data_IF_805360678838
#
_entry.id   IF_805360678838
#
_cell.length_a   1.000
_cell.length_b   1.000
_cell.length_c   1.000
_cell.angle_alpha   90.00
_cell.angle_beta   90.00
_cell.angle_gamma   90.00
#
_symmetry.space_group_name_H-M   'P 1'
#
loop_
_entity.id
_entity.type
_entity.pdbx_description
1 polymer ?
#
# COMPACT_ATOMS: atom_id res chain seq x y z
N UNK A 1 -1.72 8.94 14.80
CA UNK A 1 -2.73 9.33 13.68
C UNK A 1 -2.12 10.09 12.81
N UNK A 2 -2.15 9.20 11.84
CA UNK A 2 -1.31 9.55 10.39
C UNK A 2 -3.47 9.80 9.16
N UNK A 3 -2.91 10.87 8.50
CA UNK A 3 -4.41 11.02 7.47
C UNK A 3 -4.17 10.50 6.31
N UNK A 4 -5.37 10.18 5.99
CA UNK A 4 -5.29 9.14 4.93
C UNK A 4 -5.05 9.65 3.14
N UNK A 5 -5.99 11.30 3.52
CA UNK A 5 -5.59 11.82 1.95
C UNK A 5 -5.13 13.54 2.76
N UNK A 6 -4.19 13.75 1.81
CA UNK A 6 -3.29 14.99 2.13
C UNK A 6 -3.48 15.94 0.02
N UNK A 7 -4.25 16.93 0.55
CA UNK A 7 -4.26 17.56 -0.75
C UNK A 7 -3.67 18.75 -0.40
N UNK A 8 -3.47 19.30 -1.49
CA UNK A 8 -2.85 20.92 -1.42
C UNK A 8 -4.35 21.48 -2.41
N UNK A 9 -4.92 22.70 -1.44
CA UNK A 9 -5.43 23.93 -2.00
C UNK A 9 -4.80 25.07 -2.00
N UNK A 10 -5.51 25.78 -3.43
CA UNK A 10 -4.98 27.15 -3.60
C UNK A 10 -5.36 27.99 -2.69
N UNK A 11 -6.58 27.91 -2.54
CA UNK A 11 -7.21 28.97 -1.42
C UNK A 11 -8.21 27.90 -0.06
N UNK A 12 -8.59 28.55 0.77
CA UNK A 12 -10.05 27.91 1.57
C UNK A 12 -10.93 28.51 0.99
N UNK A 13 -12.11 27.76 0.79
CA UNK A 13 -12.97 28.14 0.36
C UNK A 13 -13.79 28.79 1.77
N UNK A 14 -14.35 30.39 1.81
CA UNK A 14 -14.81 30.36 3.10
C UNK A 14 -16.20 31.04 3.02
N UNK A 15 -16.93 31.19 4.05
CA UNK A 15 -18.26 31.76 4.65
C UNK A 15 -18.00 33.25 4.09
N UNK A 16 -19.10 33.90 4.36
CA UNK A 16 -19.04 35.03 4.04
C UNK A 16 -19.00 35.95 5.36
N UNK A 17 -18.26 35.38 6.32
CA UNK A 17 -18.39 35.45 7.93
C UNK A 17 -16.63 35.27 8.27
N UNK A 18 -15.68 34.75 7.05
CA UNK A 18 -14.64 34.44 6.61
C UNK A 18 -14.45 32.99 7.59
N UNK A 19 -15.40 31.97 8.30
CA UNK A 19 -14.90 31.26 8.52
C UNK A 19 -15.00 29.89 7.31
N UNK A 20 -14.06 28.93 7.89
CA UNK A 20 -14.17 27.81 6.21
C UNK A 20 -15.30 26.92 5.96
N UNK A 21 -15.56 27.27 5.19
CA UNK A 21 -16.83 26.45 4.39
C UNK A 21 -16.10 24.87 4.49
N UNK A 22 -16.49 24.27 4.86
CA UNK A 22 -16.49 23.00 5.25
C UNK A 22 -17.02 22.19 4.20
N UNK A 23 -18.32 23.02 4.40
CA UNK A 23 -19.11 21.68 2.80
C UNK A 23 -18.30 22.12 1.69
N UNK A 24 -17.87 23.01 1.65
CA UNK A 24 -17.56 23.45 -0.02
C UNK A 24 -16.13 23.07 -0.44
N UNK A 25 -15.47 22.33 0.70
CA UNK A 25 -14.37 21.70 0.56
C UNK A 25 -14.28 20.78 -0.67
N UNK A 26 -13.32 20.57 -1.42
CA UNK A 26 -13.64 19.82 -2.83
C UNK A 26 -13.49 18.36 -2.11
N UNK A 27 -14.02 17.29 -2.59
CA UNK A 27 -13.57 15.79 -1.96
C UNK A 27 -12.68 15.72 -2.64
N UNK A 28 -11.90 14.76 -1.52
CA UNK A 28 -10.39 14.17 -2.61
C UNK A 28 -11.29 12.87 -3.65
N UNK A 29 -10.69 13.79 -4.64
CA UNK A 29 -10.86 12.66 -5.84
C UNK A 29 -10.10 11.16 -5.27
N UNK A 30 -11.16 10.00 -5.13
CA UNK A 30 -10.77 8.84 -4.78
C UNK A 30 -10.18 9.05 -6.76
N UNK A 31 -8.95 9.11 -6.85
CA UNK A 31 -8.64 8.21 -7.82
C UNK A 31 -8.25 6.57 -7.86
N UNK A 32 -9.74 6.09 -8.11
CA UNK A 32 -9.99 4.84 -8.78
C UNK A 32 -9.69 5.43 -10.30
N UNK A 33 -8.53 5.21 -10.33
CA UNK A 33 -7.61 5.40 -11.75
C UNK A 33 -8.19 4.03 -12.37
N UNK A 34 -9.15 4.13 -13.21
CA UNK A 34 -10.15 3.27 -13.89
C UNK A 34 -9.79 1.97 -14.12
N UNK A 35 -10.12 1.31 -13.02
CA UNK A 35 -9.73 -0.28 -13.30
C UNK A 35 -9.99 -1.03 -15.00
N UNK A 36 -9.52 -0.28 -15.68
CA UNK A 36 -9.01 -1.01 -16.99
C UNK A 36 -8.42 -1.87 -16.52
N UNK A 37 -8.72 -3.13 -17.27
CA UNK A 37 -8.23 -4.65 -16.91
C UNK A 37 -7.09 -5.07 -17.60
N UNK A 38 -6.16 -3.82 -17.27
CA UNK A 38 -4.62 -4.15 -17.09
C UNK A 38 -4.05 -5.28 -16.06
N UNK A 39 -3.61 -6.30 -16.73
CA UNK A 39 -2.95 -7.57 -16.29
C UNK A 39 -1.81 -6.64 -15.20
N UNK A 40 -1.78 -6.65 -14.27
CA UNK A 40 -0.59 -6.37 -13.50
C UNK A 40 0.42 -6.92 -14.08
N UNK A 41 1.38 -5.56 -14.12
CA UNK A 41 2.88 -5.87 -14.66
C UNK A 41 3.69 -6.58 -13.52
N UNK A 42 3.76 -7.28 -13.04
CA UNK A 42 4.11 -8.14 -11.99
C UNK A 42 5.22 -8.69 -12.30
N UNK A 43 6.62 -8.85 -11.92
CA UNK A 43 7.61 -9.44 -12.39
C UNK A 43 7.33 -10.84 -11.47
N UNK A 44 8.13 -11.91 -11.68
CA UNK A 44 7.63 -13.54 -10.57
C UNK A 44 7.72 -13.43 -9.37
N UNK A 45 8.91 -12.35 -8.67
CA UNK A 45 8.81 -12.08 -7.39
C UNK A 45 7.47 -11.64 -7.01
N UNK A 46 7.07 -10.61 -7.13
CA UNK A 46 5.70 -9.89 -7.41
C UNK A 46 4.71 -10.32 -7.41
N UNK A 47 4.44 -11.12 -8.09
CA UNK A 47 3.78 -11.95 -8.22
C UNK A 47 2.80 -12.93 -7.59
N UNK A 48 4.19 -13.76 -6.87
CA UNK A 48 4.20 -14.28 -5.82
C UNK A 48 3.83 -13.58 -4.84
N UNK A 49 4.01 -12.31 -4.37
CA UNK A 49 4.20 -12.05 -2.94
C UNK A 49 2.47 -11.20 -3.22
N UNK A 50 2.30 -10.61 -4.18
CA UNK A 50 0.86 -10.72 -4.39
C UNK A 50 -0.36 -11.30 -4.13
N UNK A 51 0.07 -12.62 -4.51
CA UNK A 51 -1.04 -13.56 -4.42
C UNK A 51 -0.87 -13.82 -2.33
N UNK A 52 0.23 -14.12 -2.09
CA UNK A 52 0.54 -14.31 -0.10
C UNK A 52 -0.23 -12.73 0.34
N UNK A 53 -0.25 -11.62 -0.71
CA UNK A 53 -0.73 -10.27 0.19
C UNK A 53 -2.18 -10.56 0.05
N UNK A 54 -2.74 -10.91 -1.08
CA UNK A 54 -4.41 -11.41 -1.64
C UNK A 54 -4.87 -12.21 -0.32
N UNK A 55 -4.13 -13.25 -0.22
CA UNK A 55 -4.95 -14.04 0.65
C UNK A 55 -4.74 -13.71 2.28
N UNK A 56 -4.04 -12.96 2.57
CA UNK A 56 -3.78 -12.48 4.14
C UNK A 56 -4.14 -11.07 4.30
N UNK A 57 -4.70 -10.13 3.37
CA UNK A 57 -5.48 -8.94 3.21
C UNK A 57 -6.97 -9.49 2.97
N UNK A 58 -7.33 -10.49 2.22
CA UNK A 58 -8.54 -10.37 1.56
C UNK A 58 -8.70 -9.90 0.83
N UNK A 59 -7.73 -8.81 -0.08
CA UNK A 59 -7.87 -8.07 -1.17
C UNK A 59 -7.52 -8.27 -1.97
N UNK A 60 -7.55 -7.92 -3.47
CA UNK A 60 -6.84 -7.41 -4.89
C UNK A 60 -6.18 -6.88 -4.72
N UNK A 61 -4.80 -7.26 -5.02
CA UNK A 61 -3.33 -6.51 -5.35
C UNK A 61 -3.21 -6.49 -7.18
N UNK A 62 -3.73 -5.53 -7.23
CA UNK A 62 -3.92 -4.85 -9.09
C UNK A 62 -2.92 -3.85 -9.35
N UNK A 63 -1.68 -3.20 -8.20
CA UNK A 63 -0.47 -3.00 -8.77
C UNK A 63 0.36 -2.55 -7.99
N UNK A 64 1.77 -2.56 -8.84
CA UNK A 64 2.97 -3.03 -7.77
C UNK A 64 3.11 -1.89 -6.86
N UNK A 65 2.79 -0.42 -6.97
CA UNK A 65 2.63 0.70 -6.03
C UNK A 65 2.19 0.49 -4.66
N UNK A 66 0.69 -0.66 -4.78
CA UNK A 66 0.30 -0.87 -3.77
C UNK A 66 0.64 -0.63 -2.52
N UNK A 67 -0.17 -0.11 -1.32
CA UNK A 67 1.11 0.14 0.31
C UNK A 67 0.25 -1.05 0.82
N UNK A 68 0.70 -1.79 1.91
CA UNK A 68 0.33 -3.11 2.32
C UNK A 68 -0.84 -2.80 3.48
N UNK A 69 -0.79 -1.35 3.55
CA UNK A 69 -1.22 -1.19 5.11
C UNK A 69 -2.79 0.01 4.33
N UNK A 70 -2.05 0.43 3.22
CA UNK A 70 -4.19 0.76 2.39
C UNK A 70 -4.43 -0.13 2.26
N UNK A 71 -3.73 -1.66 1.85
CA UNK A 71 -5.05 -2.72 1.69
C UNK A 71 -5.51 -2.93 2.76
N UNK A 72 -5.52 -2.65 4.35
CA UNK A 72 -5.92 -3.45 5.10
C UNK A 72 -4.77 -4.06 5.84
N UNK A 73 -3.75 -3.77 5.78
CA UNK A 73 -2.43 -4.63 6.26
C UNK A 73 -2.40 -4.10 8.60
N UNK A 74 -1.90 -4.73 8.79
CA UNK A 74 -1.66 -4.19 10.03
C UNK A 74 -0.73 -4.88 10.98
N UNK A 75 -0.56 -4.43 12.06
CA UNK A 75 1.29 -5.51 12.69
C UNK A 75 0.79 -6.38 12.98
N UNK A 76 -0.25 -7.49 13.09
CA UNK A 76 -0.61 -8.92 13.28
C UNK A 76 -0.52 -9.41 11.58
N UNK A 77 -1.05 -8.95 10.94
CA UNK A 77 -1.07 -9.55 9.16
C UNK A 77 0.67 -8.95 9.31
N UNK A 78 1.52 -7.98 9.67
CA UNK A 78 2.35 -7.75 8.79
C UNK A 78 3.12 -8.97 9.32
N UNK A 79 3.01 -9.39 11.07
CA UNK A 79 4.21 -10.22 11.47
C UNK A 79 3.79 -11.88 10.77
N UNK A 80 2.57 -12.08 10.39
CA UNK A 80 2.24 -13.12 9.55
C UNK A 80 2.88 -13.51 8.12
N UNK A 81 2.84 -12.22 7.53
CA UNK A 81 3.44 -12.25 6.48
C UNK A 81 5.16 -12.05 6.28
N UNK A 82 5.62 -11.95 7.13
CA UNK A 82 6.97 -11.98 7.62
C UNK A 82 7.46 -13.47 7.68
N UNK A 83 6.61 -13.97 8.58
CA UNK A 83 6.43 -15.69 8.51
C UNK A 83 6.68 -16.16 7.74
N UNK A 84 5.29 -15.78 6.64
CA UNK A 84 5.17 -16.30 5.42
C UNK A 84 6.20 -16.51 4.63
N UNK A 85 6.80 -15.19 4.05
CA UNK A 85 7.73 -14.68 3.29
C UNK A 85 9.33 -15.41 3.75
N UNK A 86 9.52 -16.12 5.00
CA UNK A 86 10.49 -16.76 5.27
C UNK A 86 10.25 -17.84 4.71
N UNK A 87 8.96 -18.40 5.11
CA UNK A 87 8.63 -20.04 4.50
C UNK A 87 8.66 -19.93 3.23
N UNK A 88 8.07 -19.41 2.21
CA UNK A 88 8.05 -19.37 0.93
C UNK A 88 9.44 -18.70 0.09
N UNK A 89 10.36 -17.80 0.38
CA UNK A 89 11.42 -17.12 -0.23
C UNK A 89 12.35 -17.62 0.33
N UNK A 90 12.71 -18.62 1.41
CA UNK A 90 13.80 -18.89 2.49
C UNK A 90 14.88 -17.48 3.18
N UNK A 91 14.09 -16.52 3.01
CA UNK A 91 14.65 -14.89 3.79
C UNK A 91 13.97 -14.67 4.94
N UNK A 92 14.52 -14.22 5.98
CA UNK A 92 13.99 -13.04 6.88
C UNK A 92 14.10 -11.56 7.07
N UNK A 93 12.78 -11.07 6.98
CA UNK A 93 12.82 -9.70 6.94
C UNK A 93 12.48 -9.93 8.46
N UNK A 94 12.89 -8.08 8.70
CA UNK A 94 12.35 -7.43 10.44
C UNK A 94 10.97 -7.08 10.26
N UNK A 95 10.34 -6.30 11.21
CA UNK A 95 8.56 -6.08 11.16
C UNK A 95 9.31 -4.75 10.82
N UNK A 96 9.94 -4.10 11.04
CA UNK A 96 10.68 -2.47 10.80
C UNK A 96 10.85 -2.95 9.20
N UNK A 97 11.22 -3.72 8.76
CA UNK A 97 11.52 -3.74 7.58
C UNK A 97 10.16 -3.25 6.53
N UNK A 98 8.84 -4.00 7.33
CA UNK A 98 7.88 -3.69 6.57
C UNK A 98 6.92 -2.85 6.13
N UNK A 99 7.16 -1.86 7.69
CA UNK A 99 6.74 -0.63 8.18
C UNK A 99 7.70 0.36 7.41
N UNK A 100 8.71 0.05 6.32
CA UNK A 100 9.51 1.15 6.00
C UNK A 100 9.35 0.72 4.62
N UNK A 101 9.02 -0.79 4.30
CA UNK A 101 8.96 -0.79 2.62
C UNK A 101 7.97 -0.94 2.80
N UNK A 102 6.62 -0.36 2.52
CA UNK A 102 5.15 -0.67 2.56
C UNK A 102 4.51 -0.96 1.34
N UNK A 103 5.21 -0.81 0.04
CA UNK A 103 4.57 -1.68 -1.33
C UNK A 103 5.15 -2.59 -1.76
N UNK A 104 3.98 -3.12 -2.45
CA UNK A 104 4.64 -4.68 -2.88
C UNK A 104 6.04 -4.58 -3.55
N UNK A 105 6.26 -3.80 -4.89
CA UNK A 105 7.52 -3.65 -4.78
C UNK A 105 8.42 -3.76 -4.53
N UNK A 106 8.75 -2.53 -3.02
CA UNK A 106 9.47 -2.48 -2.45
C UNK A 106 10.06 -3.92 -1.49
N UNK A 107 8.85 -3.82 -1.38
CA UNK A 107 9.12 -5.61 -0.27
C UNK A 107 9.70 -6.56 -1.11
N UNK A 108 9.46 -6.38 -2.43
CA UNK A 108 9.66 -7.97 -3.86
C UNK A 108 11.20 -7.31 -4.23
N UNK A 109 11.52 -5.65 -3.75
CA UNK A 109 13.35 -5.60 -4.13
C UNK A 109 13.69 -6.32 -2.91
N UNK A 110 13.43 -6.22 -2.06
CA UNK A 110 13.92 -6.14 -0.38
C UNK A 110 14.31 -7.69 -0.10
N UNK A 111 13.27 -8.64 -0.69
CA UNK A 111 13.14 -10.17 -0.49
C UNK A 111 14.11 -10.19 -1.69
N UNK A 112 14.42 -9.82 -2.84
CA UNK A 112 15.34 -9.88 -3.88
C UNK A 112 16.74 -9.71 -3.56
N UNK A 113 17.15 -8.92 -2.41
CA UNK A 113 18.07 -8.49 -2.15
C UNK A 113 19.09 -9.83 -1.62
N UNK A 114 18.04 -9.94 -0.51
CA UNK A 114 18.61 -11.18 0.69
C UNK A 114 18.97 -12.14 -0.07
N UNK A 115 17.89 -12.98 -0.86
CA UNK A 115 18.54 -14.22 -1.61
C UNK A 115 19.70 -13.81 -2.28
N UNK A 116 20.14 -12.77 -2.46
CA UNK A 116 21.54 -12.95 -2.92
C UNK A 116 22.79 -12.93 -2.45
N UNK A 117 22.64 -12.92 -0.96
CA UNK A 117 23.39 -12.85 -0.40
C UNK A 117 23.36 -14.04 0.12
#
# INVERSE_FOLDING_TARGET
MQPSFLMRLEAFPLLPNGKIHRLALPKPEENITDSTNQVPDFNPQEALLASLWGELLEAEVSNSNQSFFELGGNSLKAMRLVSQIRNQFGVSLRLREIFTHNTLKEQAVLIQSRQKR
#
